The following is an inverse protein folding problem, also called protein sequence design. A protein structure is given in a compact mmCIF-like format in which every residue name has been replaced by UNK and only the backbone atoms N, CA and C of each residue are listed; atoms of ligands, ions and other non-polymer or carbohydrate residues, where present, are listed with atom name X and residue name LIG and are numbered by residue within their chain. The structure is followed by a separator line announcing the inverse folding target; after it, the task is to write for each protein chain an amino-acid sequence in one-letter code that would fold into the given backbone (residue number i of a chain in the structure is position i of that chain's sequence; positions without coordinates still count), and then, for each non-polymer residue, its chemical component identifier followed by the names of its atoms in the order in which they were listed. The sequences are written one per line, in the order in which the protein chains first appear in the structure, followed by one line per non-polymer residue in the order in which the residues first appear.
data_IF_564108089005
#
_entry.id   IF_564108089005
#
_cell.length_a   1.000
_cell.length_b   1.000
_cell.length_c   1.000
_cell.angle_alpha   90.00
_cell.angle_beta   90.00
_cell.angle_gamma   90.00
#
_symmetry.space_group_name_H-M   'P 1'
#
loop_
_entity.id
_entity.type
_entity.pdbx_description
1 polymer ?
#
# COMPACT_ATOMS: atom_id res chain seq x y z
N UNK A 1 23.18 15.12 14.04
CA UNK A 1 21.64 14.29 13.54
C UNK A 1 21.64 14.93 12.57
N UNK A 2 20.41 13.57 12.01
CA UNK A 2 20.02 13.75 10.72
C UNK A 2 19.24 14.91 10.41
N UNK A 3 18.71 15.47 9.54
CA UNK A 3 17.88 16.32 8.89
C UNK A 3 16.62 15.52 9.05
N UNK A 4 15.56 15.98 9.94
CA UNK A 4 14.38 15.34 10.40
C UNK A 4 13.41 15.45 8.72
N UNK A 5 12.95 14.30 8.21
CA UNK A 5 12.07 13.92 6.88
C UNK A 5 10.50 14.61 7.24
N UNK A 6 9.86 15.17 6.22
CA UNK A 6 8.43 15.27 6.35
C UNK A 6 7.16 14.03 5.78
N UNK A 7 6.79 13.57 7.15
CA UNK A 7 5.97 12.69 6.67
C UNK A 7 4.83 12.97 6.80
N UNK A 8 3.80 13.33 5.88
CA UNK A 8 2.45 13.39 5.58
C UNK A 8 1.35 12.18 5.37
N UNK A 9 0.36 11.87 6.69
CA UNK A 9 -0.71 10.87 6.22
C UNK A 9 -2.09 11.34 6.21
N UNK A 10 -2.81 11.27 5.33
CA UNK A 10 -4.17 11.54 5.06
C UNK A 10 -4.86 10.86 6.11
N UNK A 11 -6.11 11.14 6.41
CA UNK A 11 -6.80 10.27 7.42
C UNK A 11 -6.62 10.17 8.65
N UNK A 12 -5.40 10.79 9.22
CA UNK A 12 -5.18 10.64 10.10
C UNK A 12 -5.15 10.04 11.18
N UNK A 13 -6.52 10.68 12.09
CA UNK A 13 -7.11 10.40 12.94
C UNK A 13 -8.24 8.90 12.40
N UNK A 14 -8.34 8.31 11.70
CA UNK A 14 -8.87 7.15 11.07
C UNK A 14 -7.95 5.94 11.48
N UNK A 15 -8.54 4.37 11.58
CA UNK A 15 -8.32 3.39 12.10
C UNK A 15 -6.96 3.17 11.95
N UNK A 16 -6.63 3.34 10.87
CA UNK A 16 -5.37 2.98 9.83
C UNK A 16 -4.37 3.70 9.98
N UNK A 17 -4.95 5.38 10.01
CA UNK A 17 -3.94 6.29 10.18
C UNK A 17 -3.72 6.49 11.41
N UNK A 18 -4.29 6.03 12.92
CA UNK A 18 -3.74 6.25 14.08
C UNK A 18 -3.31 4.95 14.51
N UNK A 19 -3.15 4.03 13.79
CA UNK A 19 -2.08 2.38 13.90
C UNK A 19 -1.19 2.66 13.27
N UNK A 20 -1.05 3.69 11.43
CA UNK A 20 0.39 3.88 11.21
C UNK A 20 1.10 5.10 12.14
N UNK A 21 0.45 5.83 12.88
CA UNK A 21 1.25 6.85 13.08
C UNK A 21 2.45 6.59 14.41
N UNK A 22 2.17 5.72 15.05
CA UNK A 22 2.81 4.87 16.07
C UNK A 22 4.01 4.22 16.20
N UNK A 23 3.75 3.71 14.84
CA UNK A 23 4.91 3.12 14.14
C UNK A 23 5.84 3.72 13.10
N UNK A 24 5.52 4.97 12.80
CA UNK A 24 6.66 5.97 12.33
C UNK A 24 6.91 6.48 13.52
N UNK A 25 6.17 6.83 14.23
CA UNK A 25 6.78 8.14 15.34
C UNK A 25 7.86 6.60 16.14
N UNK A 26 7.75 5.39 16.44
CA UNK A 26 8.40 4.54 17.06
C UNK A 26 10.24 4.45 15.99
N UNK A 27 10.07 5.10 15.22
CA UNK A 27 11.23 4.59 13.55
C UNK A 27 11.05 3.39 13.55
N UNK A 28 9.94 2.69 13.12
CA UNK A 28 9.73 1.18 12.18
C UNK A 28 9.68 1.27 10.77
N UNK A 29 9.07 2.25 10.23
CA UNK A 29 9.37 2.82 8.93
C UNK A 29 10.73 3.65 8.31
N UNK A 30 11.43 4.23 9.07
CA UNK A 30 12.02 5.20 8.83
C UNK A 30 13.96 4.88 9.04
N UNK A 31 13.93 3.91 9.97
CA UNK A 31 14.91 3.40 11.21
C UNK A 31 14.75 4.31 12.35
N UNK A 32 15.57 3.55 13.19
CA UNK A 32 15.68 4.18 14.99
C UNK A 32 16.21 5.29 14.50
N UNK A 33 16.99 5.74 14.11
CA UNK A 33 17.93 6.96 13.71
C UNK A 33 17.43 8.00 13.33
N UNK A 34 16.17 8.43 12.72
CA UNK A 34 15.58 9.03 11.28
C UNK A 34 14.52 10.02 12.14
N UNK A 35 14.91 11.24 12.56
CA UNK A 35 13.53 12.41 12.47
C UNK A 35 12.79 12.32 12.09
N UNK A 36 11.64 12.73 12.42
CA UNK A 36 10.28 12.61 11.65
C UNK A 36 9.54 13.90 12.23
N UNK A 37 8.88 14.55 11.00
CA UNK A 37 8.09 15.68 11.65
C UNK A 37 6.74 15.30 10.33
N UNK A 38 5.59 14.76 11.39
CA UNK A 38 4.43 14.57 10.89
C UNK A 38 3.72 15.59 10.78
N UNK A 39 3.18 15.43 9.12
CA UNK A 39 2.37 16.39 8.62
C UNK A 39 0.35 15.34 8.49
N UNK A 40 -0.15 15.86 9.34
CA UNK A 40 -1.44 14.92 9.65
C UNK A 40 -3.23 15.35 8.80
N UNK A 41 -3.36 15.27 7.97
CA UNK A 41 -4.33 15.36 7.45
C UNK A 41 -5.60 15.24 7.39
N UNK A 42 -6.43 15.51 7.41
CA UNK A 42 -7.76 15.12 8.18
C UNK A 42 -8.80 16.33 7.44
N UNK A 43 -10.20 15.71 6.98
CA UNK A 43 -11.19 16.01 6.64
C UNK A 43 -11.62 17.21 7.92
N UNK A 44 -12.55 18.81 7.85
CA UNK A 44 -12.93 19.46 8.79
C UNK A 44 -13.99 18.78 9.50
N UNK A 45 -14.92 18.20 9.77
CA UNK A 45 -15.40 16.98 10.74
C UNK A 45 -14.50 16.40 11.49
N UNK A 46 -13.06 15.87 11.06
CA UNK A 46 -12.71 14.63 11.76
C UNK A 46 -11.63 15.54 12.94
N UNK A 47 -11.36 16.80 12.64
CA UNK A 47 -10.16 17.75 12.96
C UNK A 47 -10.09 17.69 14.43
N UNK A 48 -11.52 18.05 15.46
CA UNK A 48 -11.29 17.32 16.82
C UNK A 48 -11.11 16.28 17.04
N UNK A 49 -10.83 15.47 16.10
CA UNK A 49 -10.42 13.47 16.59
C UNK A 49 -9.23 13.92 16.27
N UNK A 50 -8.86 14.66 15.75
CA UNK A 50 -7.02 14.92 14.91
C UNK A 50 -6.50 15.32 16.27
N UNK A 51 -7.21 16.35 17.14
CA UNK A 51 -6.65 16.77 18.36
C UNK A 51 -6.69 15.97 19.16
N UNK A 52 -6.82 15.24 19.38
CA UNK A 52 -6.39 13.86 20.44
C UNK A 52 -5.43 13.29 20.24
N UNK A 53 -6.01 12.75 18.79
CA UNK A 53 -4.68 11.90 18.39
C UNK A 53 -3.27 12.92 18.43
N UNK A 54 -3.35 14.12 18.32
CA UNK A 54 -1.67 14.56 18.43
C UNK A 54 -1.67 14.89 19.61
N UNK A 55 -2.05 14.76 20.97
CA UNK A 55 -1.98 15.02 22.49
C UNK A 55 -1.75 13.72 22.50
N UNK A 56 -2.33 12.53 22.03
CA UNK A 56 -1.49 10.94 22.49
C UNK A 56 -0.12 10.94 22.09
N UNK A 57 0.29 11.59 20.53
CA UNK A 57 0.97 11.58 20.24
C UNK A 57 2.62 12.15 20.77
N UNK A 58 1.94 13.40 21.36
CA UNK A 58 2.50 13.93 22.30
C UNK A 58 2.99 13.45 23.40
N UNK A 59 2.34 13.31 24.16
CA UNK A 59 1.98 12.30 25.52
C UNK A 59 2.94 11.00 25.33
N UNK A 60 3.19 10.35 24.35
CA UNK A 60 3.74 9.12 24.14
C UNK A 60 5.12 9.59 23.75
N UNK A 61 5.74 11.10 24.19
CA UNK A 61 7.20 11.55 23.98
C UNK A 61 8.15 10.62 23.22
N UNK A 62 7.59 10.14 21.93
CA UNK A 62 8.82 9.98 20.93
C UNK A 62 9.99 10.78 20.75
N UNK A 63 11.29 9.83 20.94
CA UNK A 63 12.55 10.80 20.44
C UNK A 63 12.50 11.80 19.15
N UNK A 64 11.95 10.52 18.24
CA UNK A 64 12.15 10.92 16.66
C UNK A 64 10.90 11.78 16.20
N UNK A 65 10.16 12.45 17.05
CA UNK A 65 8.94 13.13 16.51
C UNK A 65 9.69 14.74 17.00
N UNK A 66 10.31 15.14 15.99
CA UNK A 66 10.33 16.93 16.09
C UNK A 66 9.35 17.70 15.84
N UNK A 67 8.43 17.34 15.05
CA UNK A 67 7.21 18.44 14.97
C UNK A 67 5.76 17.46 14.58
N UNK A 68 4.57 18.12 14.76
CA UNK A 68 3.38 17.28 14.82
C UNK A 68 2.45 18.73 14.32
N UNK A 69 1.78 18.19 12.55
CA UNK A 69 1.19 19.66 12.32
C UNK A 69 0.15 19.00 11.78
N UNK A 70 -1.05 19.56 12.17
CA UNK A 70 -2.22 19.00 11.69
C UNK A 70 -3.11 19.85 11.21
N UNK A 71 -3.96 19.66 10.26
CA UNK A 71 -4.38 20.48 9.21
C UNK A 71 -5.44 20.05 8.55
N UNK A 72 -6.56 20.62 7.48
CA UNK A 72 -7.45 19.98 6.79
C UNK A 72 -7.35 20.46 5.62
N UNK A 73 -5.96 21.34 5.38
CA UNK A 73 -5.53 21.66 4.39
C UNK A 73 -4.27 21.16 3.41
N UNK A 74 -4.55 20.49 2.59
CA UNK A 74 -3.76 19.45 1.69
C UNK A 74 -2.30 20.04 1.14
N UNK A 75 -2.28 21.83 0.74
CA UNK A 75 -1.28 22.11 0.59
C UNK A 75 -0.61 22.20 1.81
N UNK A 76 -0.80 22.31 3.00
CA UNK A 76 -0.34 22.34 4.18
C UNK A 76 0.79 21.17 4.95
N UNK A 77 -0.36 19.80 4.93
CA UNK A 77 -0.02 18.63 5.14
C UNK A 77 1.27 18.02 3.98
N UNK A 78 1.15 18.69 2.63
CA UNK A 78 2.03 18.14 1.72
C UNK A 78 3.30 19.06 1.90
N UNK A 79 3.55 20.39 1.71
CA UNK A 79 4.46 20.73 1.75
C UNK A 79 5.81 20.63 2.19
N UNK A 80 6.30 20.32 1.48
CA UNK A 80 7.92 19.80 1.72
C UNK A 80 8.13 18.30 2.14
N UNK A 81 7.08 17.37 1.90
CA UNK A 81 6.27 15.82 2.52
C UNK A 81 7.68 15.72 1.70
N UNK A 82 8.66 14.23 2.06
CA UNK A 82 8.73 13.06 1.49
C UNK A 82 8.50 12.09 0.97
N UNK A 83 7.72 11.75 2.12
CA UNK A 83 6.58 10.50 2.20
C UNK A 83 5.66 10.81 2.63
N UNK A 84 4.61 10.41 1.97
CA UNK A 84 2.95 10.44 1.72
C UNK A 84 2.31 9.38 2.06
N UNK A 85 1.72 8.76 3.04
CA UNK A 85 0.64 7.94 3.04
C UNK A 85 -0.80 8.49 2.65
N UNK A 86 -1.31 8.57 1.63
CA UNK A 86 -3.10 8.95 1.38
C UNK A 86 -3.78 7.25 1.61
N UNK A 87 -4.11 7.38 2.89
CA UNK A 87 -4.71 6.76 3.81
C UNK A 87 -6.18 7.14 3.68
N UNK A 88 -6.53 8.40 3.69
CA UNK A 88 -8.16 9.00 3.57
C UNK A 88 -8.55 8.93 2.82
N UNK A 89 -10.13 8.07 2.64
CA UNK A 89 -10.83 7.54 1.69
C UNK A 89 -12.27 7.32 2.89
N UNK A 90 -13.19 7.09 1.76
CA UNK A 90 -14.16 7.27 1.79
C UNK A 90 -14.72 5.40 1.83
N UNK A 91 -15.26 5.06 3.21
CA UNK A 91 -15.38 2.98 3.45
C UNK A 91 -16.50 3.07 2.70
N UNK A 92 -16.58 1.90 2.06
CA UNK A 92 -17.55 0.79 1.14
C UNK A 92 -18.72 0.82 2.11
N UNK A 93 -19.61 0.87 1.91
CA UNK A 93 -21.23 0.59 2.42
C UNK A 93 -21.69 -0.04 1.75
N UNK A 94 -22.67 -0.74 2.46
CA UNK A 94 -23.23 -2.30 2.17
C UNK A 94 -23.72 -2.36 1.33
N UNK A 95 -24.49 -0.87 0.74
CA UNK A 95 -24.95 -0.51 -0.57
C UNK A 95 -24.46 0.00 -2.18
N UNK A 96 -22.87 0.19 -1.62
CA UNK A 96 -22.11 0.42 -2.29
C UNK A 96 -21.00 -0.68 -3.19
N UNK A 97 -21.37 -0.64 -4.57
CA UNK A 97 -20.81 -1.64 -5.74
C UNK A 97 -18.85 -0.80 -5.55
N UNK A 98 -18.13 -1.43 -6.13
CA UNK A 98 -16.89 -1.10 -6.81
C UNK A 98 -17.29 0.11 -7.43
N UNK A 99 -18.00 0.56 -8.45
CA UNK A 99 -17.95 1.92 -9.71
C UNK A 99 -18.52 2.72 -8.61
N UNK A 100 -19.37 2.99 -7.78
CA UNK A 100 -20.07 4.00 -6.58
C UNK A 100 -18.52 4.07 -5.57
N UNK A 101 -17.84 3.57 -5.12
CA UNK A 101 -16.67 3.24 -4.65
C UNK A 101 -15.83 4.12 -4.94
N UNK A 102 -15.29 3.51 -6.63
CA UNK A 102 -14.56 4.48 -7.13
C UNK A 102 -14.84 5.93 -7.74
N UNK A 103 -16.33 6.41 -7.77
CA UNK A 103 -16.62 7.53 -8.09
C UNK A 103 -16.80 8.69 -6.99
N UNK A 104 -17.40 7.94 -5.67
CA UNK A 104 -16.90 8.80 -4.39
C UNK A 104 -15.36 9.03 -4.20
N UNK A 105 -14.60 8.08 -4.68
CA UNK A 105 -13.18 8.88 -3.78
C UNK A 105 -12.20 8.98 -4.96
N UNK A 106 -12.27 9.23 -6.33
CA UNK A 106 -11.78 9.27 -7.44
C UNK A 106 -11.85 10.84 -6.80
N UNK A 107 -12.71 11.95 -7.04
CA UNK A 107 -12.35 13.84 -6.60
C UNK A 107 -11.62 13.73 -5.83
N UNK A 108 -11.32 12.67 -4.02
CA UNK A 108 -10.50 12.99 -3.40
C UNK A 108 -8.47 12.73 -3.63
N UNK A 109 -8.64 12.05 -4.37
CA UNK A 109 -7.30 12.21 -5.36
C UNK A 109 -7.13 12.75 -6.49
N UNK A 110 -7.53 13.53 -7.00
CA UNK A 110 -7.29 14.57 -8.03
C UNK A 110 -6.79 15.46 -6.94
N UNK A 111 -7.52 16.07 -5.99
CA UNK A 111 -7.49 16.76 -5.31
C UNK A 111 -5.72 16.84 -4.44
N UNK A 112 -5.89 15.99 -3.73
CA UNK A 112 -4.24 15.41 -3.20
C UNK A 112 -3.75 15.45 -4.31
N UNK A 113 -3.38 14.39 -5.73
CA UNK A 113 -2.65 14.96 -6.69
C UNK A 113 -1.93 16.63 -7.10
N UNK A 114 -3.21 17.01 -7.16
CA UNK A 114 -2.73 18.51 -7.62
C UNK A 114 -1.85 19.07 -6.58
N UNK A 115 -2.31 18.95 -4.95
CA UNK A 115 -1.55 19.43 -3.94
C UNK A 115 -0.53 19.06 -3.70
N UNK A 116 0.16 17.89 -4.02
CA UNK A 116 0.94 17.09 -4.28
C UNK A 116 2.10 17.59 -4.91
N UNK A 117 1.57 17.58 -6.02
CA UNK A 117 2.25 18.38 -7.32
C UNK A 117 2.88 19.34 -7.46
N UNK A 118 2.30 20.54 -6.58
CA UNK A 118 2.21 21.40 -6.29
C UNK A 118 3.10 21.93 -5.10
N UNK A 119 3.41 21.47 -4.22
CA UNK A 119 4.13 22.14 -2.63
C UNK A 119 5.15 20.29 -2.31
N UNK A 120 4.91 19.59 -3.00
CA UNK A 120 5.53 18.20 -2.55
C UNK A 120 7.16 18.50 -3.23
N UNK A 121 7.96 17.14 -1.99
CA UNK A 121 9.32 17.41 -2.70
C UNK A 121 8.90 16.86 -3.76
N UNK A 122 10.26 17.31 -5.10
CA UNK A 122 10.37 16.77 -6.37
C UNK A 122 10.67 14.77 -6.00
N UNK A 123 11.39 14.38 -4.78
CA UNK A 123 11.58 13.08 -4.58
C UNK A 123 10.85 12.50 -3.52
N UNK A 124 9.52 12.63 -3.53
CA UNK A 124 8.86 12.32 -2.77
C UNK A 124 8.12 10.82 -3.18
N UNK A 125 8.20 9.86 -2.19
CA UNK A 125 7.48 8.58 -1.99
C UNK A 125 5.99 8.87 -1.43
N UNK A 126 5.43 8.01 -2.59
CA UNK A 126 3.95 8.49 -2.44
C UNK A 126 2.86 6.95 -2.29
N UNK A 127 3.18 6.55 -1.25
CA UNK A 127 1.96 5.19 -1.24
C UNK A 127 0.42 5.10 -1.19
N UNK A 128 -0.46 4.99 -1.29
CA UNK A 128 -1.80 4.53 -1.69
C UNK A 128 -2.17 3.70 -0.78
N UNK A 129 -3.10 3.61 -0.03
CA UNK A 129 -3.60 2.62 1.16
C UNK A 129 -5.14 2.90 1.10
N UNK A 130 -6.11 3.83 0.80
CA UNK A 130 -7.03 4.26 0.55
C UNK A 130 -7.99 3.24 -0.92
N UNK A 131 -8.91 2.59 -0.36
CA UNK A 131 -9.41 1.76 -1.74
C UNK A 131 -10.29 2.48 -2.75
N UNK A 132 -10.54 2.10 -3.72
CA UNK A 132 -10.06 1.09 -4.17
C UNK A 132 -8.37 1.97 -4.83
N UNK A 133 -7.10 1.02 -4.15
CA UNK A 133 -5.68 1.86 -4.02
C UNK A 133 -5.26 1.70 -5.36
N UNK A 134 -5.05 0.33 -6.09
CA UNK A 134 -4.16 1.00 -7.02
C UNK A 134 -5.38 2.07 -7.93
N UNK A 135 -6.43 2.02 -8.35
CA UNK A 135 -7.41 3.41 -9.00
C UNK A 135 -7.02 4.57 -8.66
N UNK A 136 -7.26 4.64 -7.31
CA UNK A 136 -6.93 5.44 -6.32
C UNK A 136 -4.93 6.67 -6.28
N UNK A 137 -4.41 5.44 -6.77
CA UNK A 137 -2.73 5.73 -7.13
C UNK A 137 -2.52 6.07 -8.31
N UNK A 138 -3.62 5.42 -9.24
CA UNK A 138 -3.72 6.15 -10.77
C UNK A 138 -3.79 7.65 -11.10
N UNK A 139 -5.09 8.32 -9.89
CA UNK A 139 -5.85 9.05 -10.33
C UNK A 139 -4.92 10.10 -9.63
N UNK A 140 -4.53 9.58 -8.42
CA UNK A 140 -3.61 10.60 -7.83
C UNK A 140 -2.26 11.37 -8.47
N UNK A 141 -1.51 10.23 -9.15
CA UNK A 141 -0.52 10.22 -10.51
C UNK A 141 -0.32 11.13 -11.57
N UNK A 142 -1.89 10.36 -12.17
CA UNK A 142 -2.31 11.61 -13.01
C UNK A 142 -2.65 12.77 -13.40
N UNK A 143 -2.76 13.36 -11.77
CA UNK A 143 -3.24 14.99 -11.30
C UNK A 143 -1.65 15.29 -11.05
N UNK A 144 -0.53 14.62 -10.92
CA UNK A 144 0.31 15.37 -10.28
C UNK A 144 1.70 15.29 -11.66
N UNK A 145 1.57 16.05 -12.51
CA UNK A 145 2.43 16.19 -13.69
C UNK A 145 3.44 16.36 -13.85
N UNK A 146 3.92 16.99 -12.43
CA UNK A 146 5.25 17.68 -12.43
C UNK A 146 6.25 16.20 -11.79
N UNK A 147 5.50 15.60 -10.60
CA UNK A 147 6.15 14.51 -10.05
C UNK A 147 5.64 13.16 -10.55
N UNK A 148 7.23 12.69 -11.17
CA UNK A 148 7.14 11.08 -11.69
C UNK A 148 5.92 9.89 -11.47
N UNK A 149 5.98 9.20 -11.87
CA UNK A 149 4.84 8.35 -11.90
C UNK A 149 5.18 7.08 -10.74
N UNK A 150 6.34 7.02 -11.26
CA UNK A 150 7.25 6.05 -10.58
C UNK A 150 7.11 5.83 -8.99
N UNK A 151 7.05 7.86 -8.26
CA UNK A 151 6.94 7.83 -7.40
C UNK A 151 5.25 7.60 -6.77
N UNK A 152 4.58 7.11 -6.91
CA UNK A 152 3.10 6.61 -6.65
C UNK A 152 2.93 5.45 -6.83
N UNK A 153 2.71 4.67 -5.61
CA UNK A 153 2.40 3.10 -5.77
C UNK A 153 1.04 2.78 -4.93
N UNK A 154 0.65 1.81 -4.72
CA UNK A 154 -0.69 1.16 -4.23
C UNK A 154 -0.27 -0.16 -3.16
N UNK A 155 -0.67 -0.06 -2.35
CA UNK A 155 -0.63 -1.06 -1.33
C UNK A 155 -1.06 -2.23 -1.33
N UNK A 156 -0.43 -3.37 -1.84
CA UNK A 156 -1.04 -4.73 -1.91
C UNK A 156 0.75 -5.65 -1.07
N UNK A 157 0.97 -4.98 -0.16
CA UNK A 157 2.14 -5.86 0.82
C UNK A 157 0.99 -6.17 1.85
N UNK A 158 -0.53 -5.75 2.02
CA UNK A 158 -1.39 -6.31 3.19
C UNK A 158 -1.68 -7.91 2.59
N UNK A 159 -1.84 -7.78 1.05
CA UNK A 159 -2.20 -9.20 0.53
C UNK A 159 -0.84 -10.30 0.64
N UNK A 160 0.32 -9.74 0.54
CA UNK A 160 1.53 -10.25 0.54
C UNK A 160 1.92 -10.93 2.04
N UNK A 161 1.59 -10.03 3.09
CA UNK A 161 1.74 -10.62 4.67
C UNK A 161 0.42 -11.62 4.77
N UNK A 162 -0.93 -11.54 4.16
CA UNK A 162 -1.36 -12.46 4.38
C UNK A 162 -1.10 -13.46 4.18
N UNK A 163 -0.70 -13.86 2.97
CA UNK A 163 -0.15 -15.03 1.72
C UNK A 163 1.02 -15.89 2.81
N UNK A 164 1.96 -14.88 3.28
CA UNK A 164 3.22 -14.93 4.32
C UNK A 164 2.62 -15.63 5.56
N UNK A 165 1.84 -15.16 5.93
CA UNK A 165 1.13 -15.91 7.22
C UNK A 165 0.42 -16.75 7.57
N UNK A 166 -0.41 -17.37 6.17
CA UNK A 166 -1.18 -18.18 6.40
C UNK A 166 -0.18 -19.50 5.86
N UNK A 167 1.01 -19.20 4.88
CA UNK A 167 1.99 -20.10 4.30
C UNK A 167 3.20 -20.72 5.43
N UNK A 168 3.38 -19.66 6.54
CA UNK A 168 3.75 -19.84 7.84
C UNK A 168 3.22 -20.42 9.14
N UNK A 169 1.07 -20.09 8.82
CA UNK A 169 0.85 -21.25 10.04
C UNK A 169 0.54 -22.53 9.37
N UNK A 170 0.63 -22.67 8.30
CA UNK A 170 0.55 -24.32 7.67
C UNK A 170 1.65 -25.35 7.76
N UNK A 171 2.74 -24.35 7.62
CA UNK A 171 4.17 -24.61 7.63
C UNK A 171 4.45 -25.20 9.26
N UNK A 172 4.04 -24.37 10.35
CA UNK A 172 4.25 -24.68 11.55
C UNK A 172 5.83 -23.93 11.82
N UNK A 173 6.07 -22.73 11.19
CA UNK A 173 7.26 -21.91 11.16
C UNK A 173 6.43 -20.35 11.47
N UNK A 174 7.55 -19.76 12.34
CA UNK A 174 7.69 -18.24 11.93
C UNK A 174 7.65 -17.54 10.67
N UNK A 175 6.90 -16.85 10.36
CA UNK A 175 6.34 -16.09 9.36
C UNK A 175 7.87 -14.89 8.51
N UNK A 176 8.78 -14.73 9.23
CA UNK A 176 10.26 -14.81 9.15
C UNK A 176 10.70 -15.14 8.18
N UNK A 177 10.55 -16.87 8.05
CA UNK A 177 10.77 -18.17 7.56
C UNK A 177 10.14 -18.13 5.76
N UNK A 178 9.28 -17.65 5.73
CA UNK A 178 8.58 -17.51 4.01
C UNK A 178 9.18 -16.28 3.98
N UNK A 179 9.81 -16.56 2.82
CA UNK A 179 10.14 -15.49 1.42
C UNK A 179 9.79 -15.51 0.02
N UNK A 180 9.89 -14.41 -0.64
CA UNK A 180 9.55 -14.05 -1.54
C UNK A 180 8.25 -14.96 -2.74
N UNK A 181 7.38 -14.62 -1.74
CA UNK A 181 5.54 -14.83 -1.78
C UNK A 181 5.36 -12.99 -2.41
N UNK A 182 4.76 -13.53 -3.30
CA UNK A 182 4.45 -11.85 -4.02
C UNK A 182 2.83 -12.38 -4.67
N UNK A 183 2.63 -10.61 -4.79
CA UNK A 183 1.13 -10.60 -5.42
C UNK A 183 1.29 -9.68 -7.12
N UNK A 184 0.56 -10.45 -7.84
CA UNK A 184 0.16 -10.35 -9.21
C UNK A 184 -1.00 -9.03 -8.93
N UNK A 185 -1.50 -8.19 -9.47
CA UNK A 185 -2.81 -7.16 -10.12
C UNK A 185 -3.06 -6.26 -9.11
N UNK A 186 -3.87 -6.46 -9.20
CA UNK A 186 -4.95 -5.38 -8.45
C UNK A 186 -5.90 -6.17 -7.04
N UNK A 187 -5.50 -4.54 -5.64
CA UNK A 187 -5.67 -5.21 -4.42
C UNK A 187 -7.62 -5.29 -4.30
N UNK A 188 -7.78 -6.48 -5.32
CA UNK A 188 -9.40 -7.30 -4.89
C UNK A 188 -9.43 -8.54 -5.03
N UNK A 189 -10.60 -8.98 -4.90
CA UNK A 189 -10.61 -10.58 -4.76
C UNK A 189 -10.04 -11.35 -6.00
N UNK A 190 -9.61 -10.01 -6.91
CA UNK A 190 -8.85 -10.39 -8.43
C UNK A 190 -7.32 -11.19 -8.14
N UNK A 191 -7.00 -10.60 -6.61
CA UNK A 191 -5.13 -10.69 -6.84
C UNK A 191 -4.75 -12.35 -6.79
N UNK A 192 -3.53 -12.21 -7.74
CA UNK A 192 -3.00 -13.17 -7.10
C UNK A 192 -1.85 -13.66 -6.54
N UNK A 193 -1.90 -14.32 -5.60
CA UNK A 193 -1.33 -14.76 -4.41
C UNK A 193 0.14 -15.55 -5.18
N UNK A 194 1.36 -15.15 -5.50
CA UNK A 194 2.28 -16.10 -6.40
C UNK A 194 2.78 -16.87 -5.38
N UNK A 195 2.97 -18.29 -5.17
CA UNK A 195 3.52 -18.84 -4.27
C UNK A 195 4.94 -19.77 -4.62
N UNK A 196 4.93 -19.78 -5.99
CA UNK A 196 5.78 -20.69 -7.14
C UNK A 196 7.27 -20.05 -7.00
N UNK A 197 7.75 -18.88 -6.78
CA UNK A 197 9.03 -18.79 -6.05
C UNK A 197 9.70 -18.80 -4.75
N UNK A 198 8.58 -18.89 -3.80
CA UNK A 198 8.37 -18.95 -2.68
C UNK A 198 9.34 -19.93 -1.72
N UNK A 199 10.06 -19.76 -0.72
CA UNK A 199 10.93 -20.60 0.01
C UNK A 199 9.97 -20.48 1.45
N UNK A 200 10.15 -21.89 2.63
CA UNK A 200 9.60 -21.58 3.60
C UNK A 200 10.44 -22.88 4.54
N UNK A 201 11.84 -21.82 5.71
CA UNK A 201 12.54 -22.25 6.20
C UNK A 201 13.63 -23.10 5.40
N UNK A 202 13.75 -22.41 4.23
CA UNK A 202 14.79 -22.63 2.92
C UNK A 202 14.49 -23.45 1.93
N UNK A 203 12.80 -24.16 2.06
CA UNK A 203 12.60 -25.24 1.43
C UNK A 203 11.60 -24.52 0.00
N UNK A 204 11.48 -25.02 -0.75
CA UNK A 204 10.47 -24.35 -1.94
C UNK A 204 9.09 -24.61 -1.27
N UNK A 205 8.04 -23.62 -1.94
CA UNK A 205 7.05 -24.08 -1.37
C UNK A 205 5.82 -24.76 -2.70
N UNK A 206 6.53 -25.03 -3.13
CA UNK A 206 6.50 -25.94 -4.10
C UNK A 206 6.36 -27.40 -4.16
N UNK A 207 7.44 -27.73 -3.29
CA UNK A 207 7.92 -28.67 -2.79
C UNK A 207 7.44 -29.46 -1.38
N UNK A 208 6.55 -28.27 -0.77
CA UNK A 208 6.61 -28.37 1.23
C UNK A 208 4.74 -28.19 0.98
N UNK A 209 4.13 -27.89 0.10
CA UNK A 209 3.03 -27.70 -0.42
C UNK A 209 2.24 -28.42 -1.32
N UNK A 210 0.94 -29.18 -1.16
CA UNK A 210 -0.44 -29.45 -2.32
C UNK A 210 -0.13 -28.46 -3.66
N UNK A 211 -0.22 -29.26 -4.68
CA UNK A 211 -0.61 -27.75 -6.04
C UNK A 211 -2.36 -27.34 -5.64
N UNK A 212 -2.93 -28.36 -5.51
CA UNK A 212 -4.45 -28.10 -4.89
C UNK A 212 -4.67 -27.34 -4.35
N UNK A 213 -3.79 -27.29 -2.85
CA UNK A 213 -3.78 -26.13 -2.18
C UNK A 213 -3.71 -24.80 -2.30
N UNK A 214 -2.37 -24.82 -3.43
CA UNK A 214 -1.47 -23.34 -3.85
C UNK A 214 -2.23 -22.94 -4.47
N UNK A 215 -3.19 -23.48 -5.59
CA UNK A 215 -4.50 -23.02 -6.72
C UNK A 215 -5.56 -22.88 -6.51
N UNK A 216 -5.73 -23.48 -4.97
CA UNK A 216 -7.18 -23.70 -4.37
C UNK A 216 -7.91 -22.81 -2.95
N UNK A 217 -7.41 -23.28 -2.10
CA UNK A 217 -7.97 -23.03 -0.34
C UNK A 217 -6.77 -21.81 -0.06
N UNK A 218 -5.62 -22.18 -0.46
CA UNK A 218 -4.75 -20.98 -0.45
C UNK A 218 -5.17 -19.31 -1.25
N UNK A 219 -5.18 -19.35 -2.48
CA UNK A 219 -5.47 -18.05 -3.12
C UNK A 219 -7.12 -17.44 -2.78
N UNK A 220 -8.13 -18.63 -2.70
CA UNK A 220 -9.35 -17.96 -1.56
C UNK A 220 -9.35 -17.18 -1.07
N UNK A 221 -8.19 -17.87 0.32
CA UNK A 221 -8.08 -17.29 1.72
C UNK A 221 -7.74 -16.32 1.79
N UNK A 222 -6.80 -16.07 0.91
CA UNK A 222 -5.79 -15.14 0.76
C UNK A 222 -6.78 -13.85 0.37
N UNK A 223 -7.09 -14.06 -0.63
CA UNK A 223 -8.77 -13.13 -1.52
C UNK A 223 -9.54 -12.60 -0.55
N UNK A 224 -10.15 -13.27 0.04
CA UNK A 224 -11.50 -13.14 0.53
C UNK A 224 -10.86 -13.02 2.45
N UNK A 225 -9.67 -13.01 2.55
CA UNK A 225 -9.08 -12.56 4.26
C UNK A 225 -9.72 -11.18 4.48
N UNK A 226 -9.93 -10.14 3.70
CA UNK A 226 -10.41 -8.47 5.01
C UNK A 226 -12.12 -8.82 4.97
N UNK A 227 -12.92 -9.82 4.02
CA UNK A 227 -14.41 -10.15 4.44
C UNK A 227 -14.06 -10.82 5.91
N UNK A 228 -13.34 -12.01 6.01
CA UNK A 228 -13.25 -12.79 6.73
C UNK A 228 -13.22 -12.09 8.50
N UNK A 229 -12.09 -10.86 8.29
CA UNK A 229 -11.58 -10.29 9.33
C UNK A 229 -13.10 -9.21 9.81
N UNK A 230 -13.83 -8.43 8.89
CA UNK A 230 -14.57 -7.73 8.79
C UNK A 230 -15.92 -8.38 9.56
N UNK A 231 -16.21 -10.07 9.14
CA UNK A 231 -17.14 -10.88 9.60
C UNK A 231 -16.97 -11.11 11.51
N UNK A 232 -15.60 -11.37 11.40
CA UNK A 232 -14.83 -11.62 13.02
C UNK A 232 -15.03 -10.70 14.20
N UNK A 233 -14.74 -9.27 13.36
CA UNK A 233 -14.79 -8.22 14.15
C UNK A 233 -14.89 -7.02 14.00
N UNK A 234 -15.70 -7.15 13.35
CA UNK A 234 -17.15 -6.18 13.37
C UNK A 234 -16.72 -5.10 12.20
N UNK A 235 -15.25 -4.81 12.15
CA UNK A 235 -14.49 -3.73 11.15
C UNK A 235 -13.58 -4.13 10.45
N UNK A 236 -13.17 -3.29 9.51
CA UNK A 236 -12.16 -3.75 8.59
C UNK A 236 -10.64 -3.94 9.39
N UNK A 237 -9.81 -4.64 8.56
CA UNK A 237 -8.27 -4.14 8.91
C UNK A 237 -7.84 -3.25 9.44
N UNK A 238 -7.39 -2.84 10.41
CA UNK A 238 -6.46 -1.05 10.67
C UNK A 238 -5.48 -1.50 11.03
N UNK A 239 -4.81 -2.57 12.09
CA UNK A 239 -3.51 -2.59 12.53
C UNK A 239 -2.63 -2.88 11.23
N UNK A 240 -3.19 -3.96 10.61
CA UNK A 240 -2.40 -5.18 9.88
C UNK A 240 -2.04 -4.57 8.66
N UNK A 241 -3.56 -3.18 8.07
CA UNK A 241 -2.84 -2.24 6.90
C UNK A 241 -1.66 -1.44 7.20
N UNK A 242 -2.15 -0.88 8.42
CA UNK A 242 -0.69 0.29 9.30
C UNK A 242 0.51 -0.73 8.89
N UNK A 243 0.79 -1.73 9.76
CA UNK A 243 1.77 -2.94 9.52
C UNK A 243 2.22 -2.46 7.96
N UNK A 244 1.29 -2.89 7.18
CA UNK A 244 1.92 -3.53 5.87
C UNK A 244 2.22 -2.13 5.14
N UNK A 245 1.37 -0.97 5.51
CA UNK A 245 2.38 0.26 4.97
C UNK A 245 3.54 0.73 5.18
N UNK A 246 3.77 0.63 6.49
CA UNK A 246 4.94 0.38 6.89
C UNK A 246 5.71 -0.76 6.69
N UNK A 247 5.57 -1.37 5.92
CA UNK A 247 6.90 -2.90 5.68
C UNK A 247 7.19 -2.30 4.38
N UNK A 248 5.94 -1.95 3.48
CA UNK A 248 6.08 -1.22 1.99
C UNK A 248 7.13 0.26 1.85
N UNK A 249 6.47 0.95 3.07
CA UNK A 249 7.28 2.40 2.71
C UNK A 249 9.13 2.17 3.25
N UNK A 250 8.75 1.23 4.04
CA UNK A 250 10.47 0.62 4.73
C UNK A 250 11.60 0.28 4.43
N UNK A 251 10.87 -0.32 3.11
CA UNK A 251 11.62 -1.44 1.87
C UNK A 251 11.90 -0.57 0.81
N UNK A 252 10.82 0.45 0.69
CA UNK A 252 11.50 1.29 -0.33
C UNK A 252 12.16 2.38 0.09
N UNK A 253 12.05 2.99 1.07
CA UNK A 253 12.85 3.62 2.12
C UNK A 253 14.42 3.54 2.42
N UNK A 254 14.75 1.86 2.77
CA UNK A 254 15.83 1.42 3.26
C UNK A 254 15.89 -0.28 1.93
N UNK A 255 15.76 0.39 1.09
CA UNK A 255 15.99 -1.33 0.42
C UNK A 255 14.92 -2.83 1.12
N UNK A 256 14.77 -3.35 -0.01
CA UNK A 256 14.32 -4.57 -0.01
C UNK A 256 15.33 -5.99 0.99
N UNK A 257 16.47 -5.83 0.69
CA UNK A 257 17.80 -6.62 1.03
C UNK A 257 17.48 -7.84 0.06
N UNK A 258 17.72 -7.70 -1.15
CA UNK A 258 17.67 -8.76 -1.65
C UNK A 258 16.31 -9.43 -2.01
N UNK A 259 15.38 -9.32 -0.84
CA UNK A 259 13.63 -10.26 -1.37
C UNK A 259 13.04 -9.12 -2.32
N UNK A 260 12.01 -10.76 -2.70
CA UNK A 260 11.00 -10.18 -3.32
C UNK A 260 9.59 -9.61 -2.66
N UNK A 261 9.26 -8.60 -3.15
CA UNK A 261 8.14 -7.63 -2.66
C UNK A 261 7.07 -7.12 -3.10
N UNK A 262 6.12 -7.09 -3.18
CA UNK A 262 4.83 -6.84 -3.65
C UNK A 262 4.54 -5.38 -3.90
N UNK A 263 4.68 -4.91 -4.82
CA UNK A 263 4.74 -3.06 -5.12
C UNK A 263 3.81 -2.79 -6.45
N UNK A 264 2.33 -2.44 -5.83
CA UNK A 264 1.46 -1.71 -7.17
C UNK A 264 1.61 -0.52 -7.72
N UNK A 265 2.65 -0.48 -8.66
CA UNK A 265 3.09 0.92 -9.31
C UNK A 265 2.85 0.73 -10.81
N UNK A 266 3.09 2.31 -11.49
CA UNK A 266 2.38 2.02 -12.77
C UNK A 266 3.16 1.69 -13.69
N UNK A 267 2.82 0.47 -14.56
CA UNK A 267 3.14 -0.39 -15.70
C UNK A 267 3.81 0.38 -16.66
N UNK A 268 5.36 -0.37 -17.43
CA UNK A 268 5.97 0.13 -18.44
C UNK A 268 5.55 -1.04 -19.22
N UNK A 269 4.90 -1.64 -18.87
CA UNK A 269 5.42 -2.85 -20.23
C UNK A 269 5.24 -4.46 -19.61
N UNK A 270 5.53 -4.73 -18.64
CA UNK A 270 6.16 -5.50 -17.91
C UNK A 270 5.39 -6.85 -17.92
N UNK A 271 5.62 -8.03 -18.53
CA UNK A 271 4.61 -9.41 -18.22
C UNK A 271 3.24 -8.95 -19.36
N UNK A 272 3.50 -7.90 -20.28
CA UNK A 272 2.65 -7.98 -21.27
C UNK A 272 1.09 -7.23 -20.47
N UNK A 273 1.06 -6.55 -19.25
CA UNK A 273 0.84 -5.55 -18.56
C UNK A 273 0.65 -4.20 -19.40
N UNK A 274 -0.46 -3.93 -19.96
CA UNK A 274 -0.69 -2.63 -20.44
C UNK A 274 -0.28 -1.30 -19.71
N UNK A 275 0.63 -0.54 -20.19
CA UNK A 275 1.56 0.89 -19.90
C UNK A 275 0.42 1.62 -19.35
N UNK A 276 0.17 2.39 -18.49
CA UNK A 276 -0.60 3.27 -17.49
C UNK A 276 -1.61 2.24 -16.65
N UNK A 277 -1.69 1.44 -16.64
CA UNK A 277 -1.91 0.69 -14.97
C UNK A 277 -1.05 0.60 -14.22
N UNK A 278 -1.67 1.10 -12.85
CA UNK A 278 -1.28 0.76 -11.44
C UNK A 278 -1.40 -0.86 -11.34
N UNK A 279 -0.24 -1.16 -11.65
CA UNK A 279 -0.46 -3.21 -10.91
C UNK A 279 0.98 -3.41 -10.23
N UNK A 280 0.27 -4.58 -9.58
CA UNK A 280 1.23 -5.17 -8.36
C UNK A 280 2.06 -6.10 -8.87
N UNK A 281 3.10 -5.92 -9.13
CA UNK A 281 4.49 -6.75 -9.36
C UNK A 281 5.58 -7.25 -8.36
N UNK A 282 6.43 -8.28 -8.38
CA UNK A 282 7.43 -8.97 -7.92
C UNK A 282 8.41 -8.01 -8.30
N UNK A 283 8.95 -6.98 -6.82
CA UNK A 283 9.84 -6.17 -6.71
C UNK A 283 10.92 -6.22 -5.82
N UNK A 284 12.05 -5.41 -6.53
CA UNK A 284 12.90 -5.17 -5.45
C UNK A 284 13.17 -3.74 -5.05
N UNK A 285 13.66 -3.62 -3.46
CA UNK A 285 13.88 -2.12 -3.58
C UNK A 285 15.29 -1.92 -2.84
N UNK A 286 15.91 -0.93 -3.67
CA UNK A 286 17.43 -1.12 -3.40
C UNK A 286 17.68 0.94 -3.68
N UNK A 287 18.33 1.28 -3.05
CA UNK A 287 18.61 2.85 -2.65
C UNK A 287 17.55 3.81 -3.22
N UNK A 288 16.36 3.16 -2.47
CA UNK A 288 14.93 4.10 -2.20
C UNK A 288 14.17 3.82 -3.62
N UNK A 289 14.89 2.96 -5.01
CA UNK A 289 14.03 2.73 -6.20
C UNK A 289 13.03 1.84 -5.90
N UNK A 290 11.70 1.38 -6.40
CA UNK A 290 11.65 0.28 -6.97
C UNK A 290 11.90 -0.54 -8.17
N UNK A 291 12.46 -1.61 -8.27
CA UNK A 291 13.19 -2.34 -9.37
C UNK A 291 12.31 -3.26 -9.61
N UNK A 292 11.13 -3.66 -10.38
CA UNK A 292 10.57 -5.03 -11.23
C UNK A 292 10.88 -5.68 -11.39
N UNK A 293 10.67 -6.90 -11.16
CA UNK A 293 12.24 -8.29 -10.86
C UNK A 293 10.65 -9.03 -12.23
N UNK A 294 12.02 -8.58 -13.60
CA UNK A 294 10.83 -8.47 -14.73
C UNK A 294 11.20 -10.22 -15.91
N UNK A 295 12.19 -10.68 -15.30
CA UNK A 295 12.70 -12.49 -15.86
C UNK A 295 12.26 -13.34 -14.79
N UNK A 296 11.04 -13.44 -14.44
CA UNK A 296 10.48 -14.73 -13.33
C UNK A 296 9.74 -15.46 -14.72
N UNK A 297 9.88 -16.43 -14.83
CA UNK A 297 8.84 -17.60 -15.91
C UNK A 297 7.17 -17.59 -15.23
N UNK A 298 6.01 -17.28 -16.04
CA UNK A 298 4.70 -17.06 -16.11
C UNK A 298 4.17 -18.14 -16.51
N UNK A 299 4.10 -19.46 -16.02
CA UNK A 299 3.04 -20.38 -16.80
C UNK A 299 1.53 -20.08 -17.28
N UNK A 300 0.84 -20.98 -17.80
CA UNK A 300 -0.10 -20.46 -17.93
C UNK A 300 -1.52 -20.50 -17.52
N UNK A 301 -1.46 -20.55 -15.97
CA UNK A 301 -2.09 -20.38 -14.76
C UNK A 301 -1.80 -18.95 -14.32
N UNK A 302 -0.78 -19.04 -14.41
CA UNK A 302 -0.40 -17.60 -13.58
C UNK A 302 -0.76 -16.30 -15.17
N UNK A 303 -0.65 -17.07 -16.05
CA UNK A 303 -0.90 -15.74 -17.13
C UNK A 303 -2.14 -15.51 -16.96
N UNK A 304 -3.25 -16.48 -17.06
CA UNK A 304 -4.36 -16.44 -17.10
C UNK A 304 -4.97 -15.51 -15.85
N UNK A 305 -4.21 -15.23 -14.57
CA UNK A 305 -4.54 -14.80 -13.32
C UNK A 305 -3.95 -13.55 -13.92
N UNK A 306 -3.12 -13.22 -14.18
CA UNK A 306 -2.60 -11.90 -14.64
C UNK A 306 -3.57 -10.88 -15.34
N UNK A 307 -3.94 -12.01 -16.83
CA UNK A 307 -4.74 -11.18 -17.68
C UNK A 307 -6.51 -11.10 -16.97
N UNK A 308 -6.84 -11.37 -16.04
CA UNK A 308 -8.23 -11.30 -15.46
C UNK A 308 -7.85 -10.13 -14.72
N UNK A 309 -6.99 -9.95 -13.85
CA UNK A 309 -6.53 -8.52 -13.39
C UNK A 309 -6.04 -7.61 -14.22
N UNK A 310 -5.60 -7.69 -15.62
CA UNK A 310 -5.51 -6.56 -16.04
C UNK A 310 -7.11 -6.15 -16.44
N UNK A 311 -8.03 -7.01 -17.25
CA UNK A 311 -9.27 -6.99 -17.19
C UNK A 311 -9.90 -6.29 -16.70
N UNK A 312 -9.67 -6.62 -15.13
CA UNK A 312 -9.97 -6.03 -14.36
C UNK A 312 -9.99 -4.44 -13.66
N UNK A 313 -8.39 -4.17 -13.79
CA UNK A 313 -8.29 -2.84 -13.62
C UNK A 313 -8.45 -1.78 -15.20
N UNK A 314 -8.46 -2.13 -16.08
CA UNK A 314 -9.22 -1.62 -17.53
C UNK A 314 -10.50 -1.17 -17.43
N UNK A 315 -11.53 -1.94 -16.88
CA UNK A 315 -12.58 -1.51 -16.63
C UNK A 315 -12.85 -0.46 -15.24
N UNK A 316 -12.23 -0.79 -14.35
CA UNK A 316 -11.77 0.55 -13.10
C UNK A 316 -11.10 1.64 -13.96
N UNK A 317 -10.08 1.77 -14.53
CA UNK A 317 -9.38 2.94 -15.61
C UNK A 317 -10.89 3.43 -16.32
N UNK A 318 -11.14 2.65 -17.20
CA UNK A 318 -12.06 3.48 -18.10
C UNK A 318 -13.54 4.07 -17.28
N UNK A 319 -13.50 3.02 -16.48
CA UNK A 319 -14.98 4.16 -15.38
C UNK A 319 -14.03 5.25 -15.04
N UNK A 320 -12.56 5.98 -14.29
CA UNK A 320 -12.60 7.18 -13.86
C UNK A 320 -11.65 7.81 -14.95
N UNK A 321 -11.91 7.56 -16.23
CA UNK A 321 -11.18 8.06 -17.81
C UNK A 321 -11.15 10.13 -17.27
N UNK A 322 -12.41 10.12 -16.57
CA UNK A 322 -12.36 12.34 -16.59
C UNK A 322 -11.92 12.50 -15.87
N UNK A 323 -11.23 11.74 -15.18
CA UNK A 323 -10.37 11.84 -13.92
C UNK A 323 -8.84 11.74 -13.72
N UNK A 324 -8.47 11.78 -15.22
CA UNK A 324 -7.21 11.01 -15.50
C UNK A 324 -5.97 11.99 -16.16
#
# INVERSE_FOLDING_TARGET
MRTPIRVAVTGAAGNIGYALLWRIASGDCFGSNQPVILQLLEIPPGMQRLDGVIMELKDSAFPLVHGIIGTDNPKIAFNDAEAIFLVGSRPRTKDMDRADLVAANGPIFVGQGKAIDEVASRNVKVITVGNPCNTNALIASANAPGISSRQFTAMTRLDQNRAVGLMAERAGVPASKVLDVFIWGNHSNTMYPDPRFGTVDGRSATDLFDSDWLQGSFLDTVSTRGKAVIMARGASSAASAASAAVDHMRDWWQGSNGRIVSVALPSEGWYGVPEGLVFSFPCRCDGGEVIVVDDLPVDAFAQAKIDENVAALLGERDAVSELL
#
